data_IF_612889574001
#
_entry.id   IF_612889574001
#
_cell.length_a   1.000
_cell.length_b   1.000
_cell.length_c   1.000
_cell.angle_alpha   90.00
_cell.angle_beta   90.00
_cell.angle_gamma   90.00
#
_symmetry.space_group_name_H-M   'P 1'
#
loop_
_entity.id
_entity.type
_entity.pdbx_description
1 polymer ?
#
# COMPACT_ATOMS: atom_id res chain seq x y z
N UNK A 1 -101.03 17.42 9.74
CA UNK A 1 -100.74 18.83 9.22
C UNK A 1 -98.88 18.46 9.06
N UNK A 2 -98.57 18.87 8.38
CA UNK A 2 -97.28 19.26 7.92
C UNK A 2 -97.01 20.64 7.62
N UNK A 3 -95.98 21.69 8.19
CA UNK A 3 -94.88 21.62 7.35
C UNK A 3 -93.96 22.37 8.07
N UNK A 4 -92.37 22.99 7.52
CA UNK A 4 -91.48 22.41 7.35
C UNK A 4 -89.98 22.45 8.40
N UNK A 5 -88.82 22.35 8.11
CA UNK A 5 -87.43 22.74 8.64
C UNK A 5 -86.87 23.83 8.23
N UNK A 6 -86.19 24.81 9.23
CA UNK A 6 -85.25 26.24 8.75
C UNK A 6 -84.36 26.22 9.80
N UNK A 7 -82.86 26.57 9.45
CA UNK A 7 -81.43 26.90 9.49
C UNK A 7 -80.86 27.53 10.05
N UNK A 8 -79.80 27.85 10.54
CA UNK A 8 -79.20 28.84 10.35
C UNK A 8 -78.70 29.80 11.84
N UNK A 9 -77.31 29.66 12.22
CA UNK A 9 -76.55 31.02 12.00
C UNK A 9 -75.50 31.07 12.86
N UNK A 10 -74.16 31.37 13.10
CA UNK A 10 -73.15 32.05 13.73
C UNK A 10 -73.30 32.75 15.09
N UNK A 11 -72.25 32.56 15.88
CA UNK A 11 -71.64 33.75 15.90
C UNK A 11 -70.39 33.57 17.25
N UNK A 12 -69.56 34.31 16.88
CA UNK A 12 -68.40 33.85 18.14
C UNK A 12 -68.31 34.43 18.88
N UNK A 13 -67.42 34.06 20.14
CA UNK A 13 -66.62 34.64 20.99
C UNK A 13 -67.25 35.75 22.08
N UNK A 14 -66.64 36.30 22.95
CA UNK A 14 -65.21 35.68 23.98
C UNK A 14 -65.03 36.09 25.62
N UNK A 15 -63.93 36.50 26.37
CA UNK A 15 -63.90 36.27 27.64
C UNK A 15 -63.87 35.14 28.70
N UNK A 16 -62.50 34.57 29.16
CA UNK A 16 -61.64 35.24 29.96
C UNK A 16 -62.28 34.52 31.29
N UNK A 17 -61.39 34.02 31.99
CA UNK A 17 -60.38 34.10 33.01
C UNK A 17 -60.17 33.21 33.61
N UNK A 18 -59.32 32.71 34.39
CA UNK A 18 -58.10 31.73 35.01
C UNK A 18 -58.39 32.71 36.78
N UNK A 19 -57.76 31.39 37.47
CA UNK A 19 -56.73 30.36 37.05
C UNK A 19 -57.19 29.96 39.04
N UNK A 20 -56.08 29.06 39.20
CA UNK A 20 -55.77 27.92 40.70
C UNK A 20 -56.43 26.95 40.91
N UNK A 21 -55.34 25.81 41.80
CA UNK A 21 -54.55 25.72 42.44
C UNK A 21 -54.26 24.75 42.29
N UNK A 22 -53.06 24.40 42.72
CA UNK A 22 -51.76 23.78 43.67
C UNK A 22 -52.22 22.09 44.14
N UNK A 23 -51.23 20.73 43.92
CA UNK A 23 -49.87 21.00 44.88
C UNK A 23 -48.95 20.16 44.20
N UNK A 24 -48.06 20.46 44.44
CA UNK A 24 -46.38 20.22 44.25
C UNK A 24 -46.04 19.39 45.38
N UNK A 25 -44.68 19.05 46.26
CA UNK A 25 -43.73 18.31 45.47
C UNK A 25 -42.87 17.23 45.33
N UNK A 26 -42.16 16.50 44.77
CA UNK A 26 -40.83 15.95 45.36
C UNK A 26 -39.41 16.30 44.60
N UNK A 27 -38.64 16.76 45.98
CA UNK A 27 -37.45 16.61 45.46
C UNK A 27 -36.54 15.80 45.36
N UNK A 28 -35.54 15.01 44.50
CA UNK A 28 -33.95 15.10 45.29
C UNK A 28 -32.67 15.37 44.28
N UNK A 29 -31.94 15.77 44.65
CA UNK A 29 -30.81 16.33 44.30
C UNK A 29 -29.73 15.79 44.13
N UNK A 30 -28.41 15.43 43.62
CA UNK A 30 -27.29 14.93 43.47
C UNK A 30 -26.62 15.30 41.75
N UNK A 31 -25.66 16.61 41.50
CA UNK A 31 -24.67 16.30 42.26
C UNK A 31 -23.53 15.73 40.96
N UNK A 32 -22.80 16.79 40.30
CA UNK A 32 -21.48 16.64 40.00
C UNK A 32 -20.52 15.78 40.32
N UNK A 33 -20.21 14.55 39.93
CA UNK A 33 -18.88 14.30 40.45
C UNK A 33 -18.43 13.00 39.18
N UNK A 34 -17.16 13.28 39.17
CA UNK A 34 -15.82 12.98 38.48
C UNK A 34 -16.07 11.14 38.83
N UNK A 35 -15.50 10.62 37.47
CA UNK A 35 -15.23 9.45 37.60
C UNK A 35 -13.92 8.86 38.83
N UNK A 36 -13.47 7.98 39.49
CA UNK A 36 -12.75 8.15 40.06
C UNK A 36 -11.72 6.69 39.45
N UNK A 37 -10.12 7.33 39.63
CA UNK A 37 -9.16 6.75 39.74
C UNK A 37 -9.30 5.38 40.64
N UNK A 38 -9.56 4.53 39.30
CA UNK A 38 -9.08 3.06 39.68
C UNK A 38 -7.67 2.31 39.45
N UNK A 39 -7.00 2.29 40.53
CA UNK A 39 -5.78 1.72 40.49
C UNK A 39 -5.58 0.71 39.79
N UNK A 40 -4.85 0.56 38.58
CA UNK A 40 -5.07 -0.70 37.81
C UNK A 40 -3.50 -1.08 38.12
N UNK A 41 -3.23 -2.05 39.36
CA UNK A 41 -2.31 -2.82 39.91
C UNK A 41 -2.03 -3.65 38.66
N UNK A 42 -0.62 -3.33 37.89
CA UNK A 42 -0.06 -4.51 36.91
C UNK A 42 0.17 -5.55 37.82
N UNK A 43 -0.02 -6.64 37.94
CA UNK A 43 0.24 -7.70 38.79
C UNK A 43 1.37 -8.29 37.01
N UNK A 44 2.86 -8.31 37.58
CA UNK A 44 3.65 -8.59 36.73
C UNK A 44 3.51 -9.95 37.04
N UNK A 45 3.14 -10.87 35.68
CA UNK A 45 3.18 -12.38 35.49
C UNK A 45 4.75 -12.19 35.45
N UNK A 46 5.66 -13.78 35.98
CA UNK A 46 6.60 -13.78 35.67
C UNK A 46 7.01 -14.60 34.49
N UNK A 47 8.03 -14.00 34.31
CA UNK A 47 8.65 -14.48 32.97
C UNK A 47 8.44 -16.19 32.81
N UNK A 48 8.10 -17.11 31.86
CA UNK A 48 8.57 -18.39 31.85
C UNK A 48 10.19 -18.50 30.83
N UNK A 49 11.26 -18.70 31.89
CA UNK A 49 12.35 -19.28 31.31
C UNK A 49 12.50 -20.39 30.58
N UNK A 50 12.71 -20.83 29.04
CA UNK A 50 13.06 -22.06 28.58
C UNK A 50 14.18 -22.93 29.18
N UNK A 51 13.87 -23.73 30.13
CA UNK A 51 14.86 -25.05 30.43
C UNK A 51 15.40 -25.96 29.10
N UNK A 52 16.58 -25.58 28.61
CA UNK A 52 16.91 -26.88 27.83
C UNK A 52 17.42 -27.95 28.79
N UNK A 53 16.89 -29.03 28.28
CA UNK A 53 16.87 -30.56 28.74
C UNK A 53 18.00 -31.16 27.76
N UNK A 54 18.73 -32.03 27.74
CA UNK A 54 19.49 -32.72 27.02
C UNK A 54 19.06 -34.14 25.93
N UNK A 55 19.45 -33.94 24.81
CA UNK A 55 19.22 -35.33 23.58
C UNK A 55 20.34 -36.44 24.05
N UNK A 56 20.16 -37.42 24.91
CA UNK A 56 20.96 -38.65 24.63
C UNK A 56 20.50 -39.51 23.96
N UNK A 57 21.27 -39.68 23.03
CA UNK A 57 22.11 -41.42 22.17
C UNK A 57 20.63 -41.86 21.72
N UNK A 58 21.12 -41.94 20.13
CA UNK A 58 20.38 -43.05 19.66
C UNK A 58 21.77 -43.66 18.35
N UNK A 59 22.63 -44.45 18.95
CA UNK A 59 23.44 -45.25 18.39
C UNK A 59 22.85 -46.67 17.06
N UNK A 60 23.37 -46.74 15.99
CA UNK A 60 23.60 -47.84 15.44
C UNK A 60 22.92 -48.13 14.13
N UNK A 61 23.65 -47.77 12.67
CA UNK A 61 23.90 -48.86 11.52
C UNK A 61 24.54 -47.72 10.98
N UNK A 62 25.46 -48.45 10.16
CA UNK A 62 26.29 -49.71 9.66
C UNK A 62 25.22 -50.10 8.42
N UNK A 63 25.89 -50.31 6.98
CA UNK A 63 26.93 -50.39 6.54
C UNK A 63 27.13 -49.92 4.73
N UNK A 64 28.30 -49.48 4.09
CA UNK A 64 27.99 -50.33 2.56
C UNK A 64 29.44 -49.58 2.25
N UNK A 65 30.08 -50.21 1.56
CA UNK A 65 31.30 -50.13 0.76
C UNK A 65 32.49 -49.18 1.42
N UNK A 66 33.53 -50.16 1.74
CA UNK A 66 34.86 -50.38 1.46
C UNK A 66 35.13 -49.87 0.10
N UNK A 67 36.71 -49.67 -0.30
CA UNK A 67 37.63 -49.45 -0.95
C UNK A 67 38.43 -48.63 -0.36
N UNK A 68 39.38 -49.10 -0.30
CA UNK A 68 41.31 -48.70 -0.23
C UNK A 68 41.86 -48.29 -1.90
N UNK A 69 43.02 -47.49 -1.84
CA UNK A 69 44.12 -48.05 -0.89
C UNK A 69 45.39 -46.59 -0.38
N UNK A 70 45.71 -46.68 0.45
CA UNK A 70 46.95 -45.74 1.09
C UNK A 70 48.11 -45.69 -0.38
N UNK A 71 49.00 -45.05 -0.57
CA UNK A 71 50.36 -45.22 0.22
C UNK A 71 51.14 -44.39 0.49
N UNK A 72 52.25 -44.23 1.32
CA UNK A 72 53.62 -43.51 1.57
C UNK A 72 53.93 -42.15 2.72
N UNK A 73 54.60 -42.65 3.78
CA UNK A 73 54.94 -41.85 4.56
C UNK A 73 56.04 -41.08 4.27
N UNK A 74 56.66 -39.86 5.40
CA UNK A 74 58.08 -40.24 5.72
C UNK A 74 58.21 -39.19 7.25
N UNK A 75 58.77 -40.34 7.74
CA UNK A 75 59.36 -40.17 9.10
C UNK A 75 60.01 -38.55 8.90
N UNK A 76 59.33 -37.44 9.98
CA UNK A 76 60.68 -36.96 10.62
C UNK A 76 60.50 -35.77 11.88
N UNK A 77 61.47 -35.52 13.20
CA UNK A 77 61.23 -35.24 14.09
C UNK A 77 60.93 -33.30 14.85
N UNK A 78 60.30 -33.40 15.72
CA UNK A 78 60.88 -32.31 16.45
C UNK A 78 60.10 -30.54 16.14
N UNK A 79 60.58 -29.82 17.64
CA UNK A 79 59.64 -29.39 18.10
C UNK A 79 59.73 -27.84 17.83
N UNK A 80 58.72 -26.72 18.01
CA UNK A 80 58.89 -25.33 19.18
C UNK A 80 57.21 -25.15 20.12
N UNK A 81 56.96 -25.16 20.74
CA UNK A 81 57.24 -23.59 21.47
C UNK A 81 56.05 -22.11 20.76
N UNK A 82 55.37 -21.88 22.37
CA UNK A 82 54.92 -20.53 21.88
C UNK A 82 53.61 -20.07 21.54
N UNK A 83 53.01 -19.61 22.33
CA UNK A 83 51.36 -19.26 22.24
C UNK A 83 51.35 -18.20 21.70
N UNK A 84 50.35 -17.36 20.63
CA UNK A 84 50.44 -16.13 20.02
C UNK A 84 49.50 -15.60 20.97
N UNK A 85 49.54 -14.23 21.66
CA UNK A 85 48.47 -13.76 21.93
C UNK A 85 47.73 -12.58 20.82
N UNK A 86 46.67 -11.88 21.50
CA UNK A 86 45.86 -11.45 20.70
C UNK A 86 46.04 -9.90 19.74
N UNK A 87 46.06 -9.89 18.48
CA UNK A 87 45.16 -8.35 17.65
C UNK A 87 45.51 -7.49 18.01
N UNK A 88 47.13 -7.11 16.77
CA UNK A 88 46.94 -5.74 16.25
C UNK A 88 45.86 -5.51 15.89
N UNK A 89 45.92 -3.87 15.91
CA UNK A 89 44.69 -3.28 14.79
C UNK A 89 45.39 -2.83 13.80
N UNK A 90 44.99 -3.07 12.88
CA UNK A 90 45.33 -3.26 11.23
C UNK A 90 45.83 -1.52 10.68
N UNK A 91 47.08 -1.10 10.70
CA UNK A 91 47.53 0.25 10.53
C UNK A 91 47.47 -0.01 8.85
N UNK A 92 46.65 0.16 8.03
CA UNK A 92 46.50 0.15 6.39
C UNK A 92 48.02 0.86 5.96
N UNK A 93 48.58 0.83 5.57
CA UNK A 93 50.12 1.83 5.01
C UNK A 93 49.64 2.16 3.14
N UNK A 94 48.68 3.07 3.04
CA UNK A 94 48.86 3.07 1.61
C UNK A 94 50.07 3.97 1.64
N UNK A 95 51.16 3.33 0.70
CA UNK A 95 51.92 4.25 -0.20
C UNK A 95 51.94 3.70 -1.45
N UNK A 96 52.31 5.25 -2.14
CA UNK A 96 52.58 5.54 -3.42
C UNK A 96 51.88 4.94 -4.82
N UNK A 97 51.63 5.95 -5.68
CA UNK A 97 51.67 5.46 -7.14
C UNK A 97 53.15 6.69 -7.67
N UNK A 98 54.11 6.55 -8.49
CA UNK A 98 55.12 7.08 -8.50
C UNK A 98 54.70 8.22 -9.76
N UNK A 99 54.95 9.39 -9.48
CA UNK A 99 55.06 10.64 -9.69
C UNK A 99 55.04 11.92 -8.55
N UNK A 100 56.32 11.71 -7.58
CA UNK A 100 55.84 12.96 -6.96
C UNK A 100 56.15 14.24 -7.49
N UNK A 101 55.32 15.35 -7.74
CA UNK A 101 56.74 17.01 -7.62
C UNK A 101 55.94 17.24 -6.34
N UNK A 102 56.79 17.45 -5.32
CA UNK A 102 56.20 17.98 -3.84
C UNK A 102 56.11 16.36 -3.10
N UNK A 103 57.21 16.60 -2.42
CA UNK A 103 57.08 16.03 -1.00
C UNK A 103 56.30 16.85 -0.14
N UNK A 104 55.32 16.02 0.25
CA UNK A 104 54.48 17.19 1.21
C UNK A 104 55.21 17.56 2.22
N UNK A 105 55.16 18.58 2.72
CA UNK A 105 55.86 19.63 3.54
C UNK A 105 55.31 18.93 5.08
N UNK A 106 56.76 18.57 5.77
CA UNK A 106 56.03 18.55 7.31
C UNK A 106 54.73 19.05 8.18
N UNK A 107 53.66 18.64 8.12
CA UNK A 107 52.46 19.19 8.77
C UNK A 107 51.09 19.43 7.87
N UNK A 108 51.36 19.05 6.70
CA UNK A 108 49.97 18.91 5.77
C UNK A 108 49.32 17.51 5.43
N UNK A 109 50.06 16.60 6.04
CA UNK A 109 48.87 15.38 6.45
C UNK A 109 47.77 15.08 7.36
N UNK A 110 46.95 14.99 5.97
CA UNK A 110 45.57 14.46 6.77
C UNK A 110 45.53 13.23 6.88
N UNK A 111 45.42 12.39 8.20
CA UNK A 111 45.30 11.18 8.71
C UNK A 111 43.33 11.22 8.69
N UNK A 112 42.56 10.22 7.48
CA UNK A 112 41.32 9.67 7.32
C UNK A 112 41.33 8.09 8.02
N UNK A 113 40.37 8.42 8.91
CA UNK A 113 40.12 6.69 9.77
C UNK A 113 38.77 6.64 9.39
N UNK A 114 38.46 5.43 9.15
CA UNK A 114 36.94 4.94 8.12
C UNK A 114 36.93 3.57 9.53
N UNK A 115 35.96 3.83 9.86
CA UNK A 115 35.18 2.86 11.14
C UNK A 115 35.12 1.30 10.28
N UNK A 116 34.54 1.19 9.01
CA UNK A 116 34.73 -0.05 7.90
C UNK A 116 36.39 -0.12 7.17
N UNK A 117 36.64 -1.77 7.47
CA UNK A 117 37.89 -1.97 6.60
C UNK A 117 37.73 -2.27 5.37
N UNK A 118 38.92 -1.66 4.36
CA UNK A 118 38.72 -1.43 3.33
C UNK A 118 38.04 -2.79 2.24
N UNK A 119 38.45 -3.79 2.88
CA UNK A 119 37.68 -5.11 2.20
C UNK A 119 36.38 -5.48 2.31
N UNK A 120 35.55 -4.71 2.65
CA UNK A 120 34.42 -4.44 3.89
C UNK A 120 33.28 -3.46 2.88
N UNK A 121 34.10 -2.62 2.29
CA UNK A 121 34.03 -1.38 1.34
C UNK A 121 33.69 -2.02 0.20
N UNK A 122 32.80 -0.92 -0.75
CA UNK A 122 32.89 -1.03 -2.48
C UNK A 122 34.22 0.30 -2.45
N UNK A 123 34.75 1.02 -2.45
CA UNK A 123 35.41 1.63 -2.16
C UNK A 123 36.56 1.81 -2.00
N UNK A 124 37.68 1.52 -2.48
CA UNK A 124 39.13 1.40 -2.09
C UNK A 124 40.04 2.73 -1.01
N UNK A 125 40.50 2.37 -0.42
CA UNK A 125 41.14 3.70 0.58
C UNK A 125 41.91 4.86 -0.12
N UNK A 126 42.23 4.75 -1.99
CA UNK A 126 42.85 5.22 -2.61
C UNK A 126 42.05 6.31 -3.26
N UNK A 127 40.40 5.41 -3.80
CA UNK A 127 39.71 6.24 -4.17
C UNK A 127 39.19 7.19 -3.32
N UNK A 128 38.84 7.10 -2.37
CA UNK A 128 38.51 7.87 -0.98
C UNK A 128 39.39 9.13 -0.99
N UNK A 129 40.43 8.84 -0.58
CA UNK A 129 41.54 10.02 -0.51
C UNK A 129 41.72 11.18 -1.73
N UNK A 130 41.65 10.20 -3.04
CA UNK A 130 41.15 11.01 -4.04
C UNK A 130 40.29 11.77 -4.39
N UNK A 131 38.85 11.49 -3.84
CA UNK A 131 37.70 12.00 -3.51
C UNK A 131 37.88 12.68 -2.31
N UNK A 132 38.45 13.03 -1.40
CA UNK A 132 38.61 13.77 -0.75
C UNK A 132 39.36 14.94 -0.94
N UNK A 133 40.79 14.66 -1.80
CA UNK A 133 41.49 15.46 -2.40
C UNK A 133 40.26 16.95 -3.21
N UNK A 134 39.79 15.72 -4.43
CA UNK A 134 39.04 16.75 -5.41
C UNK A 134 37.76 17.25 -4.41
N UNK A 135 37.24 17.21 -3.28
CA UNK A 135 36.32 17.34 -2.40
C UNK A 135 36.67 19.24 -2.00
N UNK A 136 38.02 18.75 -1.30
CA UNK A 136 39.09 19.92 -0.75
C UNK A 136 39.27 21.08 -1.86
N UNK A 137 39.57 20.57 -3.21
CA UNK A 137 39.79 21.28 -4.46
C UNK A 137 38.74 22.12 -5.18
N UNK A 138 37.41 21.79 -4.48
CA UNK A 138 35.92 22.26 -4.70
C UNK A 138 35.56 21.81 -6.37
N UNK A 139 35.97 20.40 -6.96
CA UNK A 139 36.14 20.02 -7.98
C UNK A 139 34.87 19.11 -8.00
N UNK A 140 34.16 18.52 -6.87
CA UNK A 140 33.01 17.46 -6.41
C UNK A 140 31.71 18.53 -5.67
N UNK A 141 30.51 18.33 -6.52
CA UNK A 141 29.69 19.36 -6.20
C UNK A 141 28.63 17.84 -5.81
N UNK A 142 27.71 18.41 -5.23
CA UNK A 142 26.51 17.95 -4.66
C UNK A 142 25.18 18.72 -5.41
N UNK A 143 24.41 17.67 -6.34
CA UNK A 143 23.26 18.41 -6.93
C UNK A 143 21.92 17.57 -6.94
N UNK A 144 21.21 18.04 -7.29
CA UNK A 144 19.98 17.59 -7.61
C UNK A 144 19.84 16.72 -8.50
N UNK A 145 19.46 14.92 -8.00
CA UNK A 145 19.67 13.86 -8.80
C UNK A 145 18.51 13.62 -9.49
N UNK A 146 18.18 14.35 -10.61
CA UNK A 146 17.49 14.64 -11.73
C UNK A 146 17.34 13.10 -12.31
N UNK A 147 18.70 12.28 -12.44
CA UNK A 147 18.32 10.91 -12.86
C UNK A 147 17.75 9.91 -12.02
N UNK A 148 17.27 10.05 -10.82
CA UNK A 148 16.57 9.55 -9.67
C UNK A 148 14.84 9.43 -10.82
N UNK A 149 14.62 10.44 -11.44
CA UNK A 149 13.16 10.82 -11.98
C UNK A 149 13.33 10.50 -13.59
N UNK A 150 14.39 10.44 -14.22
CA UNK A 150 14.79 9.94 -15.14
C UNK A 150 14.85 8.29 -16.07
N UNK A 151 15.87 7.79 -15.23
CA UNK A 151 16.19 6.79 -15.21
C UNK A 151 15.24 5.62 -15.17
N UNK A 152 15.60 4.21 -14.97
CA UNK A 152 14.80 2.92 -14.72
C UNK A 152 15.19 2.45 -13.77
N UNK A 153 14.95 1.49 -13.13
CA UNK A 153 15.73 0.40 -11.68
C UNK A 153 16.90 0.62 -12.21
N UNK A 154 18.18 -0.04 -10.95
CA UNK A 154 19.24 -0.09 -11.19
C UNK A 154 19.79 -1.04 -10.07
N UNK A 155 21.02 -1.98 -10.34
CA UNK A 155 20.95 -2.56 -8.84
C UNK A 155 22.38 -1.62 -8.20
N UNK A 156 22.82 -0.58 -8.73
CA UNK A 156 24.08 0.57 -7.90
C UNK A 156 22.80 1.94 -7.62
N UNK A 157 22.96 2.36 -6.74
CA UNK A 157 22.39 3.00 -6.16
C UNK A 157 22.70 4.55 -6.70
N UNK A 158 23.39 4.80 -7.27
CA UNK A 158 24.02 5.97 -7.90
C UNK A 158 23.70 5.97 -9.25
N UNK A 159 22.68 5.23 -10.42
CA UNK A 159 21.95 4.91 -11.07
C UNK A 159 20.55 4.52 -11.11
N UNK A 160 20.04 3.90 -9.79
CA UNK A 160 18.57 3.96 -9.17
C UNK A 160 17.58 4.95 -9.84
N UNK A 161 16.84 4.27 -10.87
CA UNK A 161 15.54 5.81 -10.73
C UNK A 161 14.09 4.96 -10.77
N UNK A 162 13.17 6.04 -10.84
CA UNK A 162 11.59 5.52 -9.86
C UNK A 162 10.97 5.10 -11.11
N UNK A 163 11.05 6.17 -12.46
CA UNK A 163 10.26 6.26 -13.66
C UNK A 163 9.93 4.78 -14.38
N UNK A 164 10.46 4.22 -14.23
CA UNK A 164 9.62 2.28 -14.63
C UNK A 164 8.21 2.60 -13.73
N UNK A 165 8.79 2.25 -12.55
CA UNK A 165 7.76 1.99 -11.24
C UNK A 165 6.45 2.64 -11.45
N UNK A 166 6.66 4.55 -11.77
CA UNK A 166 5.88 5.35 -11.77
C UNK A 166 4.94 5.27 -12.77
N UNK A 167 5.62 4.89 -14.16
CA UNK A 167 5.02 4.82 -15.30
C UNK A 167 3.91 3.42 -15.11
N UNK A 168 4.71 2.35 -14.42
CA UNK A 168 3.96 1.17 -14.22
C UNK A 168 2.59 1.38 -13.37
N UNK A 169 2.79 2.00 -12.13
CA UNK A 169 1.81 2.08 -11.09
C UNK A 169 0.87 3.07 -12.46
N UNK A 170 0.72 4.15 -12.64
CA UNK A 170 -0.32 4.56 -13.49
C UNK A 170 -0.59 3.93 -14.76
N UNK A 171 -0.01 2.81 -15.43
CA UNK A 171 -0.63 2.33 -16.06
C UNK A 171 -1.39 1.12 -15.27
N UNK A 172 -1.11 0.16 -14.53
CA UNK A 172 -1.82 -0.40 -13.70
C UNK A 172 -2.86 -0.22 -13.08
N UNK A 173 -2.53 1.05 -12.85
CA UNK A 173 -4.20 2.04 -12.10
C UNK A 173 -4.83 2.33 -12.99
N UNK A 174 -4.61 2.98 -14.19
CA UNK A 174 -5.69 2.76 -15.44
C UNK A 174 -6.14 2.01 -15.73
N UNK A 175 -5.72 0.58 -16.05
CA UNK A 175 -6.37 -0.80 -16.45
C UNK A 175 -7.73 -1.06 -15.35
N UNK A 176 -6.98 -0.97 -13.91
CA UNK A 176 -7.92 -1.15 -12.85
C UNK A 176 -9.28 -0.18 -12.72
N UNK A 177 -9.33 1.17 -13.09
CA UNK A 177 -10.09 1.67 -13.42
C UNK A 177 -11.06 1.44 -13.93
N UNK A 178 -10.48 1.13 -15.16
CA UNK A 178 -11.39 1.16 -16.99
C UNK A 178 -12.06 0.08 -16.77
N UNK A 179 -11.51 -1.36 -15.76
CA UNK A 179 -12.17 -2.89 -15.67
C UNK A 179 -13.14 -2.33 -14.78
N UNK A 180 -12.61 -1.38 -13.03
CA UNK A 180 -13.36 -1.64 -11.73
C UNK A 180 -14.89 -1.23 -12.13
N UNK A 181 -15.11 0.06 -12.81
CA UNK A 181 -15.79 1.24 -12.98
C UNK A 181 -17.39 0.96 -13.59
N UNK A 182 -16.73 -0.11 -15.03
CA UNK A 182 -18.26 -0.26 -15.42
C UNK A 182 -18.51 -1.43 -14.26
N UNK A 183 -17.78 -2.58 -13.93
CA UNK A 183 -18.41 -3.60 -13.09
C UNK A 183 -18.95 -3.31 -12.22
N UNK A 184 -18.20 -2.23 -11.57
CA UNK A 184 -18.51 -1.96 -9.61
C UNK A 184 -19.91 -1.01 -10.19
N UNK A 185 -20.11 -0.01 -10.96
CA UNK A 185 -21.27 0.35 -11.01
C UNK A 185 -22.16 -0.35 -11.68
N UNK A 186 -22.10 -1.17 -13.22
CA UNK A 186 -23.11 -1.85 -13.85
C UNK A 186 -24.00 -2.92 -12.50
N UNK A 187 -23.13 -3.38 -11.99
CA UNK A 187 -23.63 -4.57 -10.90
C UNK A 187 -24.45 -3.58 -9.95
N UNK A 188 -24.21 -2.22 -9.63
CA UNK A 188 -25.00 -1.37 -8.37
C UNK A 188 -25.84 -1.06 -7.96
N UNK A 189 -27.29 -2.02 -8.58
CA UNK A 189 -28.24 -1.54 -8.42
C UNK A 189 -29.69 -1.09 -10.03
N UNK A 190 -28.65 -1.05 -11.35
CA UNK A 190 -29.17 -0.29 -12.61
C UNK A 190 -30.39 -1.26 -13.38
N UNK A 191 -30.55 -2.35 -12.32
CA UNK A 191 -31.65 -3.49 -12.92
C UNK A 191 -33.01 -3.59 -12.18
N UNK A 192 -33.04 -2.70 -11.55
CA UNK A 192 -34.17 -1.83 -10.48
C UNK A 192 -35.26 -1.86 -11.47
N UNK A 193 -35.45 -1.49 -12.85
CA UNK A 193 -36.50 -1.32 -13.44
C UNK A 193 -37.77 -2.81 -12.91
N UNK A 194 -37.14 -4.08 -13.22
CA UNK A 194 -38.69 -5.06 -13.50
C UNK A 194 -37.92 -5.86 -12.44
N UNK A 195 -37.66 -5.91 -11.04
CA UNK A 195 -37.07 -7.18 -10.99
C UNK A 195 -37.31 -7.50 -9.01
N UNK A 196 -38.36 -8.39 -8.38
CA UNK A 196 -37.75 -8.61 -7.07
C UNK A 196 -36.73 -9.19 -6.84
N UNK A 197 -36.32 -8.87 -5.57
CA UNK A 197 -35.41 -9.28 -5.18
C UNK A 197 -35.41 -10.91 -5.33
N UNK A 198 -34.16 -11.66 -5.98
CA UNK A 198 -34.13 -12.58 -6.76
C UNK A 198 -32.92 -13.25 -6.23
N UNK A 199 -32.65 -14.75 -5.72
CA UNK A 199 -32.45 -15.62 -5.01
C UNK A 199 -30.69 -15.15 -5.67
N UNK A 200 -31.04 -15.03 -6.90
CA UNK A 200 -28.76 -14.74 -7.76
C UNK A 200 -28.66 -13.27 -7.42
N UNK A 201 -29.38 -12.49 -7.02
CA UNK A 201 -28.97 -11.32 -6.40
C UNK A 201 -28.33 -11.49 -4.90
N UNK A 202 -29.01 -11.96 -4.32
CA UNK A 202 -28.36 -12.42 -2.98
C UNK A 202 -27.50 -12.95 -2.78
N UNK A 203 -27.41 -14.23 -3.77
CA UNK A 203 -25.85 -15.31 -3.91
C UNK A 203 -24.75 -13.87 -4.44
N UNK A 204 -25.07 -13.15 -5.28
CA UNK A 204 -24.18 -12.00 -6.05
C UNK A 204 -23.82 -11.09 -4.31
N UNK A 205 -24.53 -10.76 -3.86
CA UNK A 205 -24.31 -9.78 -2.25
C UNK A 205 -23.85 -10.92 -1.37
N UNK A 206 -23.96 -11.86 -1.40
CA UNK A 206 -23.00 -12.79 -0.76
C UNK A 206 -21.24 -13.31 -0.81
N UNK A 207 -21.14 -12.88 -2.07
CA UNK A 207 -19.96 -13.21 -2.88
C UNK A 207 -19.02 -12.07 -2.39
N UNK A 208 -19.90 -11.13 -2.91
CA UNK A 208 -18.69 -9.30 -3.13
C UNK A 208 -18.83 -9.60 -1.32
N UNK A 209 -19.63 -9.76 -0.18
CA UNK A 209 -19.54 -9.39 1.05
C UNK A 209 -18.39 -10.73 1.50
N UNK A 210 -17.91 -11.66 0.93
CA UNK A 210 -17.01 -12.54 1.29
C UNK A 210 -15.85 -12.40 0.51
N UNK A 211 -15.85 -11.92 -0.62
CA UNK A 211 -14.91 -11.18 -1.23
C UNK A 211 -13.60 -10.08 -0.23
N UNK A 212 -14.44 -9.33 -0.08
CA UNK A 212 -14.50 -7.66 0.61
C UNK A 212 -13.56 -8.66 2.04
N UNK A 213 -13.55 -10.14 2.39
CA UNK A 213 -13.29 -10.35 3.66
C UNK A 213 -12.16 -11.27 3.55
N UNK A 214 -11.69 -11.20 2.24
CA UNK A 214 -10.01 -12.10 1.43
C UNK A 214 -8.96 -11.39 1.95
N UNK A 215 -8.10 -12.06 2.51
CA UNK A 215 -6.81 -11.39 2.55
C UNK A 215 -6.10 -10.80 1.00
N UNK A 216 -5.23 -9.58 1.31
CA UNK A 216 -4.86 -9.40 -0.37
C UNK A 216 -3.96 -10.22 -1.35
N UNK A 217 -3.16 -11.21 -0.50
CA UNK A 217 -2.46 -12.27 -1.02
C UNK A 217 -3.15 -13.19 -1.76
N UNK A 218 -3.89 -13.72 -1.21
CA UNK A 218 -5.31 -14.22 -1.62
C UNK A 218 -5.37 -14.10 -3.44
N UNK A 219 -5.47 -13.20 -3.62
CA UNK A 219 -6.31 -12.40 -4.65
C UNK A 219 -4.59 -12.68 -5.95
N UNK A 220 -3.56 -12.42 -5.44
CA UNK A 220 -2.18 -12.83 -6.12
C UNK A 220 -2.30 -13.95 -6.00
N UNK A 221 -2.49 -14.93 -5.51
CA UNK A 221 -2.65 -16.20 -6.18
C UNK A 221 -3.39 -16.79 -7.19
N UNK A 222 -4.58 -15.93 -6.90
CA UNK A 222 -5.87 -16.04 -7.78
C UNK A 222 -5.52 -15.65 -8.95
N UNK A 223 -4.67 -14.48 -9.16
CA UNK A 223 -4.12 -13.36 -10.50
C UNK A 223 -3.03 -14.64 -11.43
N UNK A 224 -2.12 -15.26 -10.44
CA UNK A 224 -1.07 -16.28 -10.94
C UNK A 224 -2.00 -17.23 -11.71
N UNK A 225 -2.74 -18.20 -10.72
CA UNK A 225 -3.87 -19.10 -11.39
C UNK A 225 -4.07 -19.27 -12.57
N UNK A 226 -5.32 -17.84 -12.38
CA UNK A 226 -6.06 -17.27 -13.93
C UNK A 226 -5.61 -17.01 -14.73
N UNK A 227 -4.72 -15.71 -14.40
CA UNK A 227 -4.08 -14.79 -15.50
C UNK A 227 -2.82 -15.19 -16.09
N UNK A 228 -2.22 -15.88 -15.14
CA UNK A 228 -0.98 -16.28 -16.07
C UNK A 228 -1.17 -18.22 -16.39
N UNK A 229 -0.86 -18.80 -15.69
CA UNK A 229 -1.51 -20.13 -15.98
C UNK A 229 -2.44 -20.44 -16.81
N UNK A 230 -3.99 -20.14 -16.57
CA UNK A 230 -4.83 -20.63 -17.44
C UNK A 230 -5.12 -19.77 -18.50
N UNK A 231 -5.02 -18.58 -18.53
CA UNK A 231 -4.79 -17.52 -20.09
C UNK A 231 -3.54 -17.38 -20.57
N UNK A 232 -2.70 -17.64 -19.84
CA UNK A 232 -0.90 -17.51 -20.39
C UNK A 232 -0.66 -16.12 -20.57
N UNK A 233 -1.38 -15.43 -19.59
CA UNK A 233 -0.89 -13.66 -19.96
C UNK A 233 0.47 -13.59 -18.93
N UNK A 234 1.39 -12.22 -19.96
CA UNK A 234 2.18 -12.19 -19.40
C UNK A 234 2.58 -11.79 -18.04
N UNK A 235 3.68 -12.23 -17.51
CA UNK A 235 3.97 -12.16 -16.29
C UNK A 235 4.82 -10.63 -15.92
N UNK A 236 4.39 -10.10 -14.53
CA UNK A 236 4.63 -8.77 -14.57
C UNK A 236 4.38 -7.60 -15.30
N UNK A 237 2.85 -7.63 -16.14
CA UNK A 237 2.48 -6.94 -16.68
C UNK A 237 1.62 -6.00 -16.55
N UNK A 238 1.43 -4.92 -16.50
CA UNK A 238 -0.11 -4.20 -15.81
C UNK A 238 -1.21 -4.06 -16.17
N UNK A 239 -1.19 -4.89 -17.28
CA UNK A 239 -2.62 -5.51 -17.78
C UNK A 239 -3.00 -6.68 -16.01
N UNK A 240 -2.58 -7.59 -15.90
CA UNK A 240 -2.45 -8.45 -15.39
C UNK A 240 -2.16 -8.03 -14.01
N UNK A 241 -1.52 -6.99 -13.78
CA UNK A 241 -1.51 -6.23 -12.32
C UNK A 241 -3.10 -5.57 -11.86
N UNK A 242 -3.55 -4.70 -12.83
CA UNK A 242 -4.44 -4.20 -13.26
C UNK A 242 -5.57 -4.63 -12.80
N UNK A 243 -5.75 -5.91 -13.41
CA UNK A 243 -6.69 -7.33 -13.42
C UNK A 243 -7.18 -7.65 -11.96
N UNK A 244 -5.43 -7.79 -11.35
CA UNK A 244 -5.44 -8.41 -10.01
C UNK A 244 -5.95 -7.18 -8.92
N UNK A 245 -5.60 -5.94 -8.81
CA UNK A 245 -5.63 -4.84 -8.26
C UNK A 245 -7.19 -4.87 -8.08
N UNK A 246 -8.24 -5.11 -9.07
CA UNK A 246 -9.51 -4.79 -9.79
C UNK A 246 -10.07 -5.72 -8.82
N UNK A 247 -9.46 -6.79 -8.73
CA UNK A 247 -10.23 -7.81 -8.15
C UNK A 247 -10.58 -7.76 -6.45
N UNK A 248 -9.84 -7.56 -6.52
CA UNK A 248 -9.59 -6.76 -4.89
C UNK A 248 -10.45 -5.30 -4.30
N UNK A 249 -9.89 -4.43 -5.30
CA UNK A 249 -10.97 -3.42 -4.98
C UNK A 249 -12.57 -3.17 -5.81
N UNK A 250 -13.02 -4.12 -6.17
CA UNK A 250 -14.05 -4.17 -7.08
C UNK A 250 -15.40 -4.38 -5.68
N UNK A 251 -15.16 -5.31 -4.65
CA UNK A 251 -16.02 -5.13 -3.48
C UNK A 251 -16.58 -3.63 -3.09
N UNK A 252 -15.73 -2.87 -2.36
CA UNK A 252 -15.43 -1.87 -1.62
C UNK A 252 -16.19 -0.79 -2.86
N UNK A 253 -15.76 -0.63 -4.10
CA UNK A 253 -16.53 -0.08 -5.59
C UNK A 253 -18.16 -0.39 -5.39
N UNK A 254 -18.68 -1.63 -5.52
CA UNK A 254 -19.51 -2.29 -5.79
C UNK A 254 -20.65 -1.65 -4.40
N UNK A 255 -19.92 -2.07 -3.23
CA UNK A 255 -20.67 -1.86 -2.23
C UNK A 255 -20.53 -0.45 -1.59
N UNK A 256 -19.90 1.02 -2.20
CA UNK A 256 -20.03 2.38 -2.06
C UNK A 256 -20.59 2.93 -3.20
N UNK A 257 -20.99 2.21 -4.53
CA UNK A 257 -21.98 2.11 -5.68
C UNK A 257 -23.37 1.96 -5.14
N UNK A 258 -23.64 1.00 -4.76
CA UNK A 258 -24.96 0.46 -4.22
C UNK A 258 -25.56 1.46 -3.38
N UNK A 259 -24.79 2.07 -1.91
CA UNK A 259 -25.38 3.17 -1.32
C UNK A 259 -25.40 4.28 -1.85
N UNK A 260 -24.49 4.49 -2.78
CA UNK A 260 -24.83 5.78 -3.63
C UNK A 260 -26.41 5.98 -3.77
N UNK A 261 -26.51 4.72 -5.34
CA UNK A 261 -27.51 4.38 -5.64
C UNK A 261 -28.74 4.66 -4.95
N UNK A 262 -28.88 4.23 -4.04
CA UNK A 262 -29.47 3.75 -2.38
C UNK A 262 -30.26 5.47 -1.95
N UNK A 263 -29.15 6.20 -1.97
CA UNK A 263 -29.28 7.51 -1.50
C UNK A 263 -29.94 8.51 -2.06
N UNK A 264 -30.41 8.34 -3.89
CA UNK A 264 -31.55 9.28 -4.62
C UNK A 264 -32.45 9.07 -4.39
N UNK A 265 -33.25 9.81 -4.08
CA UNK A 265 -35.23 9.87 -3.26
C UNK A 265 -35.65 8.84 -4.83
N UNK A 266 -36.47 7.78 -4.62
CA UNK A 266 -37.09 7.21 -5.43
C UNK A 266 -38.35 7.96 -6.10
N UNK A 267 -38.81 9.57 -5.50
CA UNK A 267 -39.54 10.17 -6.34
C UNK A 267 -38.88 10.84 -7.69
N UNK A 268 -37.13 11.09 -7.78
CA UNK A 268 -37.32 11.52 -9.05
C UNK A 268 -37.18 10.70 -9.89
N UNK A 269 -37.16 9.39 -9.79
CA UNK A 269 -37.38 7.81 -11.19
C UNK A 269 -38.77 8.05 -11.18
N UNK A 270 -39.92 8.25 -10.48
CA UNK A 270 -41.45 8.55 -10.57
C UNK A 270 -41.63 9.15 -11.33
N UNK A 271 -41.04 10.44 -11.20
CA UNK A 271 -41.13 11.66 -11.75
C UNK A 271 -40.86 11.53 -13.45
N UNK A 272 -39.65 11.11 -13.68
CA UNK A 272 -39.30 10.35 -15.28
C UNK A 272 -40.13 9.50 -15.93
N UNK A 273 -40.43 8.90 -14.65
CA UNK A 273 -41.47 7.60 -15.56
C UNK A 273 -42.82 8.29 -15.57
N UNK A 274 -43.26 8.77 -14.71
CA UNK A 274 -44.28 10.13 -14.90
C UNK A 274 -44.33 10.68 -16.28
N UNK A 275 -43.25 11.08 -16.85
CA UNK A 275 -43.02 11.78 -17.82
C UNK A 275 -42.88 10.84 -19.38
N UNK A 276 -42.91 9.73 -19.11
CA UNK A 276 -42.87 8.49 -20.05
C UNK A 276 -41.52 8.34 -20.67
N UNK A 277 -40.62 8.52 -19.59
CA UNK A 277 -39.14 7.59 -19.53
C UNK A 277 -39.17 6.39 -19.34
N UNK A 278 -38.37 5.43 -20.03
CA UNK A 278 -37.88 4.39 -19.94
C UNK A 278 -37.22 4.13 -19.12
N UNK A 279 -37.38 3.04 -18.22
CA UNK A 279 -36.78 2.73 -16.87
C UNK A 279 -35.28 2.75 -17.25
N UNK A 280 -34.65 2.77 -18.17
CA UNK A 280 -33.21 2.75 -18.41
C UNK A 280 -32.78 4.09 -18.81
N UNK A 281 -33.81 5.26 -19.23
CA UNK A 281 -33.71 6.26 -19.64
C UNK A 281 -33.75 6.98 -18.07
N UNK A 282 -34.89 6.30 -17.29
CA UNK A 282 -35.06 7.22 -15.71
C UNK A 282 -33.61 7.24 -14.83
N UNK A 283 -33.10 5.51 -15.03
CA UNK A 283 -31.56 5.54 -14.43
C UNK A 283 -30.49 5.80 -14.98
N UNK A 284 -30.59 5.95 -16.36
CA UNK A 284 -28.76 6.87 -17.14
C UNK A 284 -28.81 8.16 -17.18
N UNK A 285 -30.61 8.81 -17.62
CA UNK A 285 -30.12 10.26 -17.22
C UNK A 285 -30.72 11.27 -15.90
N UNK A 286 -31.07 10.25 -15.15
CA UNK A 286 -31.75 10.58 -13.95
C UNK A 286 -30.74 10.16 -12.37
N UNK A 287 -31.12 9.02 -11.91
CA UNK A 287 -30.75 8.29 -11.17
C UNK A 287 -29.12 8.07 -11.41
N UNK A 288 -28.33 7.84 -12.26
CA UNK A 288 -26.73 7.70 -12.41
C UNK A 288 -26.17 8.71 -12.19
N UNK A 289 -26.08 9.91 -12.90
CA UNK A 289 -25.38 10.91 -12.97
C UNK A 289 -25.53 11.63 -11.50
N UNK A 290 -26.82 11.39 -10.99
CA UNK A 290 -26.66 11.84 -9.28
C UNK A 290 -25.64 11.17 -8.52
N UNK A 291 -26.22 10.08 -8.44
CA UNK A 291 -25.57 8.97 -7.73
C UNK A 291 -23.57 9.02 -8.06
N UNK A 292 -23.47 9.47 -9.18
CA UNK A 292 -21.73 9.91 -9.57
C UNK A 292 -20.89 10.51 -8.38
N UNK A 293 -21.01 11.48 -7.82
CA UNK A 293 -20.30 12.18 -6.58
C UNK A 293 -20.33 10.47 -5.65
N UNK A 294 -20.97 10.11 -5.23
CA UNK A 294 -21.09 9.15 -4.46
C UNK A 294 -20.22 7.97 -4.76
N UNK A 295 -20.69 7.50 -5.97
CA UNK A 295 -19.98 6.68 -6.48
C UNK A 295 -18.31 6.91 -6.54
N UNK A 296 -17.63 8.02 -7.32
CA UNK A 296 -16.77 8.72 -7.34
C UNK A 296 -15.83 8.61 -5.56
N UNK A 297 -16.50 8.16 -5.11
CA UNK A 297 -15.66 8.42 -3.68
C UNK A 297 -15.57 7.11 -3.24
N UNK A 298 -16.43 6.34 -3.75
CA UNK A 298 -16.35 4.61 -3.35
C UNK A 298 -14.92 4.81 -4.56
N UNK A 299 -14.91 4.83 -5.53
CA UNK A 299 -13.88 4.67 -6.28
C UNK A 299 -12.82 5.45 -5.73
N UNK A 300 -12.47 6.34 -5.40
CA UNK A 300 -11.17 6.68 -5.03
C UNK A 300 -10.59 6.46 -3.69
N UNK A 301 -11.84 6.03 -2.60
CA UNK A 301 -11.19 5.14 -1.51
C UNK A 301 -10.35 3.68 -2.19
N UNK A 302 -11.37 3.06 -2.52
CA UNK A 302 -10.83 1.78 -3.25
C UNK A 302 -9.40 1.76 -4.62
N UNK A 303 -9.21 3.28 -4.67
CA UNK A 303 -7.57 3.21 -6.07
C UNK A 303 -6.76 3.65 -4.89
N UNK A 304 -7.32 4.61 -4.09
CA UNK A 304 -6.22 4.37 -2.88
C UNK A 304 -5.92 3.63 -2.06
N UNK A 305 -6.54 2.54 -1.42
CA UNK A 305 -6.49 1.39 -1.56
C UNK A 305 -5.61 0.24 -2.01
N UNK A 306 -5.66 -0.39 -3.73
CA UNK A 306 -5.26 -0.56 -4.60
C UNK A 306 -3.63 -0.29 -4.69
N UNK A 307 -3.63 1.13 -5.11
CA UNK A 307 -2.54 2.06 -5.24
C UNK A 307 -1.10 1.11 -3.77
N UNK A 308 -1.99 1.18 -2.66
CA UNK A 308 -0.88 0.74 -1.51
C UNK A 308 -0.76 -1.12 -1.74
N UNK A 309 -1.23 -1.66 -2.23
CA UNK A 309 -0.82 -3.13 -2.16
C UNK A 309 0.27 -3.75 -3.18
N UNK A 310 1.06 -4.04 -2.34
CA UNK A 310 2.48 -5.02 -2.65
C UNK A 310 2.22 -6.19 -2.78
N UNK A 311 1.04 -7.12 -1.69
CA UNK A 311 1.55 -8.32 -1.55
C UNK A 311 0.65 -9.56 -2.64
N UNK A 312 -0.12 -9.02 -3.40
CA UNK A 312 -0.71 -8.80 -4.90
C UNK A 312 -0.11 -9.09 -5.79
N UNK A 313 0.93 -8.06 -5.80
CA UNK A 313 1.13 -8.04 -7.21
C UNK A 313 2.79 -8.61 -7.33
N UNK A 314 3.20 -8.59 -5.95
CA UNK A 314 4.78 -9.62 -5.78
C UNK A 314 4.45 -11.21 -6.39
N UNK A 315 3.11 -11.39 -6.10
CA UNK A 315 2.74 -12.98 -6.22
C UNK A 315 2.71 -13.27 -8.17
N UNK A 316 2.13 -12.35 -8.58
CA UNK A 316 2.22 -12.09 -10.17
C UNK A 316 3.37 -11.72 -10.88
N UNK A 317 4.65 -11.78 -10.47
CA UNK A 317 5.78 -11.20 -10.76
C UNK A 317 6.20 -10.25 -11.03
N UNK A 318 5.64 -8.68 -10.31
CA UNK A 318 6.06 -7.72 -10.30
C UNK A 318 7.05 -7.74 -9.42
N UNK A 319 7.78 -8.54 -8.59
CA UNK A 319 9.19 -8.48 -8.07
C UNK A 319 10.45 -8.60 -9.19
N UNK A 320 10.12 -8.60 -10.53
CA UNK A 320 11.37 -8.94 -11.63
C UNK A 320 12.13 -7.17 -11.59
N UNK A 321 13.27 -6.95 -11.19
CA UNK A 321 14.14 -5.93 -11.68
C UNK A 321 14.37 -5.71 -12.91
N UNK A 322 13.28 -4.91 -13.64
CA UNK A 322 13.07 -4.08 -14.35
C UNK A 322 13.37 -2.57 -14.92
N UNK A 323 14.78 -2.70 -15.81
CA UNK A 323 14.95 -1.40 -16.08
C UNK A 323 14.46 -0.45 -16.85
N UNK A 324 14.23 -1.10 -18.08
CA UNK A 324 13.04 -0.75 -18.91
C UNK A 324 11.79 0.16 -18.45
N UNK A 325 11.43 1.15 -19.05
CA UNK A 325 10.24 2.14 -18.98
C UNK A 325 9.45 1.21 -19.69
N UNK A 326 8.24 0.64 -18.65
CA UNK A 326 7.20 -0.15 -20.07
C UNK A 326 6.16 0.60 -20.95
N UNK A 327 6.53 0.36 -22.31
CA UNK A 327 6.16 0.63 -23.60
C UNK A 327 4.70 0.37 -23.62
N UNK A 328 4.34 -0.25 -23.30
CA UNK A 328 2.78 -0.85 -23.85
C UNK A 328 2.23 -1.51 -22.10
N UNK A 329 0.97 -1.76 -22.12
CA UNK A 329 0.31 -2.38 -20.94
C UNK A 329 0.65 -4.06 -20.92
N UNK A 330 0.76 -4.91 -21.68
CA UNK A 330 1.73 -5.84 -21.66
C UNK A 330 2.77 -6.75 -21.52
N UNK A 331 4.05 -5.54 -21.79
CA UNK A 331 5.70 -5.22 -21.27
C UNK A 331 5.79 -4.93 -20.09
N UNK A 332 6.60 -6.08 -19.57
CA UNK A 332 7.35 -6.19 -18.49
C UNK A 332 7.21 -4.87 -17.54
N UNK A 333 6.71 -4.78 -16.74
CA UNK A 333 6.33 -3.47 -15.55
C UNK A 333 6.45 -3.98 -14.44
N UNK A 334 6.66 -2.90 -12.85
CA UNK A 334 7.12 -2.40 -11.58
C UNK A 334 6.03 -1.64 -11.32
N UNK A 335 5.52 -1.86 -10.26
CA UNK A 335 4.87 -0.56 -8.95
C UNK A 335 5.39 0.07 -8.27
N UNK A 336 5.55 1.13 -7.94
CA UNK A 336 5.73 2.33 -7.02
C UNK A 336 5.77 1.65 -5.45
N UNK A 337 4.84 0.87 -5.17
CA UNK A 337 4.82 -0.11 -3.93
C UNK A 337 5.74 -1.60 -3.74
N UNK A 338 5.62 -1.99 -4.97
CA UNK A 338 6.60 -2.87 -5.09
C UNK A 338 8.16 -2.88 -5.30
N UNK A 339 8.39 -1.67 -6.06
CA UNK A 339 9.81 -0.76 -5.92
C UNK A 339 10.01 -0.38 -4.53
N UNK A 340 9.36 0.49 -3.98
CA UNK A 340 9.91 0.51 -2.62
C UNK A 340 10.56 -0.62 -1.62
N UNK A 341 9.67 -1.35 -2.01
CA UNK A 341 9.70 -2.69 -1.01
C UNK A 341 10.84 -3.62 -1.53
N UNK A 342 10.94 -3.65 -2.76
CA UNK A 342 12.72 -4.26 -3.33
C UNK A 342 13.95 -2.99 -2.55
N UNK A 343 13.62 -2.38 -2.71
CA UNK A 343 14.71 -0.89 -2.64
C UNK A 343 14.87 -1.10 -0.82
N UNK A 344 13.88 -1.63 -0.14
CA UNK A 344 13.88 -1.50 1.51
C UNK A 344 14.55 -2.55 1.90
N UNK A 345 14.83 -4.14 0.89
CA UNK A 345 15.10 -5.20 1.67
C UNK A 345 16.78 -5.20 0.93
N UNK A 346 17.13 -3.92 0.36
CA UNK A 346 18.78 -3.64 -0.02
C UNK A 346 19.40 -3.41 1.34
N UNK A 347 20.87 -4.09 1.10
CA UNK A 347 21.67 -3.62 2.32
C UNK A 347 22.42 -2.51 2.21
N UNK A 348 22.49 -1.69 1.22
CA UNK A 348 23.11 -0.72 0.70
C UNK A 348 22.72 0.75 1.11
N UNK A 349 23.17 1.44 2.00
CA UNK A 349 22.71 2.51 2.71
C UNK A 349 22.39 3.69 1.14
N UNK A 350 22.71 3.35 0.47
CA UNK A 350 22.76 4.42 -0.29
C UNK A 350 21.04 4.08 -1.00
N UNK A 351 21.03 3.16 -1.14
CA UNK A 351 18.97 2.62 -1.12
C UNK A 351 18.52 3.06 0.14
N UNK A 352 18.55 3.24 1.34
CA UNK A 352 18.02 4.13 2.29
C UNK A 352 17.20 5.25 1.97
N UNK A 353 18.00 5.91 1.53
CA UNK A 353 17.83 7.36 0.98
C UNK A 353 16.57 7.19 -0.48
N UNK A 354 17.09 6.05 -1.44
CA UNK A 354 15.94 5.96 -2.53
C UNK A 354 15.08 5.31 -1.91
N UNK A 355 15.00 4.63 -1.25
CA UNK A 355 13.60 3.94 -0.61
C UNK A 355 12.91 5.46 -0.02
N UNK A 356 13.53 5.86 0.95
CA UNK A 356 12.98 7.33 1.15
C UNK A 356 12.00 8.16 -0.02
N UNK A 357 13.15 8.70 -0.74
CA UNK A 357 12.96 9.52 -2.21
C UNK A 357 11.45 8.64 -2.68
N UNK A 358 11.22 7.43 -2.70
CA UNK A 358 10.46 6.32 -3.74
C UNK A 358 9.07 6.65 -2.98
N UNK A 359 9.26 6.63 -1.22
CA UNK A 359 7.70 6.86 -0.06
C UNK A 359 7.50 8.19 -0.59
N UNK A 360 8.13 8.86 -0.77
CA UNK A 360 7.98 10.69 -1.11
C UNK A 360 6.86 10.79 -2.88
N UNK A 361 7.97 10.13 -3.60
CA UNK A 361 6.97 9.69 -5.29
C UNK A 361 5.73 8.95 -4.84
N UNK A 362 5.75 7.99 -4.15
CA UNK A 362 4.18 7.60 -4.01
C UNK A 362 3.35 8.15 -3.43
N UNK A 363 3.80 8.98 -2.33
CA UNK A 363 2.71 9.75 -1.45
C UNK A 363 2.44 10.86 -2.38
N UNK A 364 3.10 11.68 -3.45
CA UNK A 364 2.93 12.49 -4.34
C UNK A 364 2.06 12.03 -4.84
N UNK A 365 2.10 11.05 -5.83
CA UNK A 365 1.24 10.52 -6.74
C UNK A 365 0.11 10.06 -5.92
N UNK A 366 -0.02 9.28 -5.00
CA UNK A 366 -2.00 8.89 -4.15
C UNK A 366 -2.04 11.10 -4.00
N UNK A 367 -1.58 11.50 -3.71
CA UNK A 367 -2.30 12.72 -3.49
C UNK A 367 -2.80 13.73 -4.63
N UNK A 368 -1.58 13.49 -5.75
CA UNK A 368 -2.30 14.28 -7.38
C UNK A 368 -3.15 13.15 -7.80
N UNK A 369 -3.07 11.69 -7.78
CA UNK A 369 -4.70 10.72 -8.15
C UNK A 369 -5.59 11.16 -7.63
N UNK A 370 -6.03 11.37 -6.07
CA UNK A 370 -7.10 11.30 -5.06
C UNK A 370 -7.32 13.18 -5.75
N UNK A 371 -6.60 13.64 -5.58
CA UNK A 371 -7.14 15.62 -6.14
C UNK A 371 -7.31 15.33 -7.17
N UNK A 372 -7.10 14.89 -8.17
CA UNK A 372 -7.44 14.94 -9.82
C UNK A 372 -8.78 14.41 -9.83
N UNK A 373 -9.18 12.97 -8.82
CA UNK A 373 -10.72 12.14 -8.46
C UNK A 373 -11.39 13.30 -7.82
N UNK A 374 -10.93 14.19 -7.24
CA UNK A 374 -12.04 14.98 -6.15
C UNK A 374 -12.04 16.36 -6.91
N UNK A 375 -11.24 16.83 -8.06
CA UNK A 375 -11.79 17.83 -8.74
C UNK A 375 -12.86 17.30 -9.62
N UNK A 376 -12.71 15.72 -10.37
CA UNK A 376 -13.46 15.40 -11.33
C UNK A 376 -14.60 15.15 -10.43
N UNK A 377 -15.12 15.05 -8.98
CA UNK A 377 -16.38 14.23 -8.33
C UNK A 377 -17.00 16.12 -8.31
N UNK A 378 -16.38 17.02 -8.11
CA UNK A 378 -16.72 18.50 -7.83
C UNK A 378 -17.69 18.87 -9.39
N UNK A 379 -17.26 18.05 -10.33
CA UNK A 379 -17.73 18.65 -11.85
C UNK A 379 -18.78 18.17 -11.58
N UNK A 380 -19.24 16.74 -11.19
CA UNK A 380 -20.20 16.14 -11.48
C UNK A 380 -21.35 16.27 -9.98
N UNK A 381 -20.86 17.25 -9.19
CA UNK A 381 -21.59 17.84 -8.04
C UNK A 381 -22.80 18.62 -8.35
N UNK A 382 -23.99 18.20 -8.89
CA UNK A 382 -24.72 18.83 -9.01
C UNK A 382 -25.78 19.24 -8.11
N UNK A 383 -25.67 20.43 -7.37
CA UNK A 383 -26.65 20.87 -6.67
C UNK A 383 -28.21 20.59 -6.81
N UNK A 384 -28.85 19.44 -6.06
CA UNK A 384 -30.22 19.71 -5.94
C UNK A 384 -31.12 20.88 -5.68
#
# INVERSE_FOLDING_TARGET
MVPPPRPTSRARAPLATSPRSTSRPRRSARSTATPPASKLRWRRSPARRPTSKPLQGRKRRREARSEAPEPAGLDQRRPREGQQPLGEPHRGRGADPAHQPNAAQAGQWKVLTFETPENERRVGDQQIAWLETLKAKGLVDSGFNTGFFTSGDSREAEQAGILGALVGSLMTMFVTLVFCLPVGVGRGDLSRGVRAKNRWTDIIEININNLAAVPSIVYGLLGLAIFLNFFGMPRSSAVVGGFVLALLVLPTIIIASRAALKAVPPSIREAALGVGASHQQAVFHHTLPLAMPGIMTGTIIGMAHALGETAPLLLIGMVAFIVDVPTSFTSATTALPVQIYLWSDLPEVAFQAKTSAAILVLLLFLFAMNGLAILLRKRFERRW
#
